data_IF_452969779298
#
_entry.id   IF_452969779298
#
_cell.length_a   1.000
_cell.length_b   1.000
_cell.length_c   1.000
_cell.angle_alpha   90.00
_cell.angle_beta   90.00
_cell.angle_gamma   90.00
#
_symmetry.space_group_name_H-M   'P 1'
#
loop_
_entity.id
_entity.type
_entity.pdbx_description
1 polymer ?
#
# COMPACT_ATOMS: atom_id res chain seq x y z
N UNK A 1 -2.55 16.67 6.87
CA UNK A 1 -2.23 15.57 7.93
C UNK A 1 -0.47 15.58 8.13
N UNK A 2 0.18 16.77 7.61
CA UNK A 2 1.72 17.06 8.01
C UNK A 2 1.62 17.70 9.38
N UNK A 3 2.46 18.05 9.85
CA UNK A 3 3.17 19.33 11.22
C UNK A 3 3.26 20.69 9.77
N UNK A 4 3.54 21.72 10.72
CA UNK A 4 4.07 22.63 9.49
C UNK A 4 5.47 22.74 9.56
N UNK A 5 5.81 21.87 9.84
CA UNK A 5 7.63 21.45 9.05
C UNK A 5 7.57 20.05 8.13
N UNK A 6 5.96 19.74 7.94
CA UNK A 6 6.55 18.61 6.65
C UNK A 6 6.33 17.20 7.63
N UNK A 7 6.36 16.96 8.88
CA UNK A 7 6.19 15.61 9.17
C UNK A 7 4.87 15.39 9.74
N UNK A 8 5.27 13.80 9.54
CA UNK A 8 3.51 13.27 9.92
C UNK A 8 3.21 12.97 11.28
N UNK A 9 2.44 13.61 12.14
CA UNK A 9 2.64 13.66 13.49
C UNK A 9 2.57 12.01 13.55
N UNK A 10 2.94 11.71 14.48
CA UNK A 10 3.35 9.82 15.48
C UNK A 10 3.18 8.85 14.18
N UNK A 11 4.46 9.61 13.37
CA UNK A 11 5.00 8.41 12.67
C UNK A 11 5.16 7.04 13.00
N UNK A 12 6.08 6.76 14.69
CA UNK A 12 6.30 5.67 15.06
C UNK A 12 4.97 5.11 15.39
N UNK A 13 3.99 5.48 16.00
CA UNK A 13 2.76 5.01 16.31
C UNK A 13 2.46 4.26 15.19
N UNK A 14 1.89 5.31 13.68
CA UNK A 14 0.97 4.62 12.99
C UNK A 14 1.98 3.12 12.30
N UNK A 15 3.14 3.46 12.00
CA UNK A 15 4.27 2.08 12.05
C UNK A 15 3.71 1.22 12.47
N UNK A 16 3.90 1.13 14.04
CA UNK A 16 3.74 0.30 14.98
C UNK A 16 2.31 -0.36 14.52
N UNK A 17 1.49 0.51 14.47
CA UNK A 17 -0.09 -0.22 14.26
C UNK A 17 -0.47 -0.97 12.99
N UNK A 18 0.52 -0.82 12.07
CA UNK A 18 0.45 -1.07 10.34
C UNK A 18 1.60 -2.49 10.77
N UNK A 19 2.53 -2.37 11.76
CA UNK A 19 3.38 -3.78 12.10
C UNK A 19 2.37 -4.37 12.91
N UNK A 20 2.12 -4.08 13.87
CA UNK A 20 0.88 -5.14 14.93
C UNK A 20 -0.51 -5.68 13.87
N UNK A 21 -1.08 -5.17 13.49
CA UNK A 21 -2.52 -5.25 12.59
C UNK A 21 -1.73 -6.47 11.20
N UNK A 22 -0.52 -6.22 10.77
CA UNK A 22 0.07 -7.25 9.45
C UNK A 22 0.21 -8.52 10.51
N UNK A 23 0.84 -8.28 11.69
CA UNK A 23 1.35 -9.31 12.50
C UNK A 23 0.19 -10.55 13.25
N UNK A 24 -0.26 -9.72 13.20
CA UNK A 24 -2.02 -10.10 13.82
C UNK A 24 -2.84 -11.05 12.41
N UNK A 25 -2.42 -10.07 11.56
CA UNK A 25 -3.34 -10.75 10.49
C UNK A 25 -2.44 -12.17 9.62
N UNK A 26 -1.76 -11.90 9.45
CA UNK A 26 -0.85 -13.29 9.24
C UNK A 26 -0.85 -14.27 9.87
N UNK A 27 -0.53 -14.05 11.34
CA UNK A 27 -1.62 -15.05 12.35
C UNK A 27 -2.56 -15.69 12.19
N UNK A 28 -3.73 -14.55 11.82
CA UNK A 28 -5.18 -15.46 11.65
C UNK A 28 -5.06 -16.06 10.11
N UNK A 29 -3.95 -16.28 9.79
CA UNK A 29 -4.36 -16.86 8.20
C UNK A 29 -4.31 -15.38 7.01
N UNK A 30 -4.31 -14.27 7.10
CA UNK A 30 -4.61 -13.43 6.16
C UNK A 30 -3.46 -12.64 5.72
N UNK A 31 -3.43 -12.05 4.69
CA UNK A 31 -2.42 -11.50 3.51
C UNK A 31 -1.69 -10.16 4.30
N UNK A 32 -1.12 -9.37 4.38
CA UNK A 32 -0.19 -8.29 4.91
C UNK A 32 -1.94 -7.10 4.92
N UNK A 33 -1.56 -6.42 5.69
CA UNK A 33 -2.57 -5.49 5.62
C UNK A 33 -2.04 -4.21 5.51
N UNK A 34 -2.40 -2.86 4.82
CA UNK A 34 -1.71 -1.99 4.44
C UNK A 34 -2.53 -0.86 4.44
N UNK A 35 -1.76 0.36 4.64
CA UNK A 35 -2.94 1.87 4.22
C UNK A 35 -3.08 1.76 2.57
N UNK A 36 -4.48 1.55 2.52
CA UNK A 36 -4.17 2.21 0.69
C UNK A 36 -4.78 3.55 0.42
N UNK A 37 -4.46 3.68 -0.74
CA UNK A 37 -4.48 5.22 -1.15
C UNK A 37 -5.99 5.50 -1.27
N UNK A 38 -6.69 4.49 -1.47
CA UNK A 38 -8.10 4.93 -1.94
C UNK A 38 -8.57 5.26 -0.24
N UNK A 39 -8.17 5.02 0.70
CA UNK A 39 -8.49 5.08 1.92
C UNK A 39 -8.39 6.74 2.31
N UNK A 40 -7.44 7.22 1.84
CA UNK A 40 -7.37 8.61 1.70
C UNK A 40 -8.76 9.35 1.39
N UNK A 41 -9.59 8.88 0.34
CA UNK A 41 -10.70 9.31 0.09
C UNK A 41 -11.67 9.58 1.57
N UNK A 42 -11.82 8.47 2.06
CA UNK A 42 -12.85 8.39 3.28
C UNK A 42 -12.39 9.65 4.53
N UNK A 43 -11.06 9.93 4.18
CA UNK A 43 -10.26 10.87 4.92
C UNK A 43 -10.64 12.25 4.75
N UNK A 44 -10.44 12.69 3.16
CA UNK A 44 -11.40 13.47 2.82
C UNK A 44 -12.74 13.85 2.63
N UNK A 45 -13.72 13.19 2.75
CA UNK A 45 -14.55 12.71 3.40
C UNK A 45 -15.44 12.70 4.30
N UNK A 46 -14.29 13.39 5.26
CA UNK A 46 -14.47 13.09 6.70
C UNK A 46 -14.35 12.48 8.02
N UNK A 47 -13.74 11.45 7.21
CA UNK A 47 -13.05 10.43 8.68
C UNK A 47 -11.81 10.57 9.42
N UNK A 48 -12.13 11.15 10.33
CA UNK A 48 -10.81 11.68 10.95
C UNK A 48 -10.08 11.06 12.31
N UNK A 49 -11.37 10.54 13.11
CA UNK A 49 -11.71 9.80 14.13
C UNK A 49 -11.15 8.30 14.28
N UNK A 50 -10.43 7.50 13.29
CA UNK A 50 -10.49 6.35 13.42
C UNK A 50 -11.88 5.36 12.98
N UNK A 51 -13.31 5.73 13.56
CA UNK A 51 -14.25 5.67 13.69
C UNK A 51 -14.76 5.09 12.81
N UNK A 52 -14.75 5.66 11.35
CA UNK A 52 -14.61 4.91 10.17
C UNK A 52 -14.26 3.50 9.68
N UNK A 53 -13.05 3.39 10.23
CA UNK A 53 -12.20 2.10 10.05
C UNK A 53 -12.65 1.03 10.42
N UNK A 54 -13.16 1.38 12.16
CA UNK A 54 -14.15 0.60 12.58
C UNK A 54 -15.00 0.15 11.78
N UNK A 55 -16.17 0.82 11.61
CA UNK A 55 -17.27 0.65 10.89
C UNK A 55 -17.18 0.14 9.85
N UNK A 56 -16.11 0.01 8.82
CA UNK A 56 -15.60 -0.10 7.55
C UNK A 56 -15.33 -1.86 7.91
N UNK A 57 -14.62 -2.22 9.10
CA UNK A 57 -14.17 -3.63 9.71
C UNK A 57 -15.50 -4.35 10.14
N UNK A 58 -16.70 -3.50 10.75
CA UNK A 58 -17.42 -4.33 11.26
C UNK A 58 -18.28 -4.82 9.77
N UNK A 59 -18.41 -3.70 9.05
CA UNK A 59 -19.25 -4.03 7.36
C UNK A 59 -18.56 -5.07 6.91
N UNK A 60 -17.60 -5.30 6.25
CA UNK A 60 -16.88 -6.53 6.07
C UNK A 60 -16.92 -7.48 6.70
N UNK A 61 -16.83 -7.73 8.04
CA UNK A 61 -16.96 -8.71 9.06
C UNK A 61 -18.72 -9.28 8.67
N UNK A 62 -19.65 -8.49 8.60
CA UNK A 62 -20.95 -8.80 8.10
C UNK A 62 -21.01 -8.96 6.77
N UNK A 63 -20.12 -8.72 5.64
CA UNK A 63 -20.14 -8.82 4.05
C UNK A 63 -19.70 -10.68 4.08
N UNK A 64 -18.75 -11.09 5.26
CA UNK A 64 -18.23 -12.55 5.03
C UNK A 64 -19.66 -13.48 4.98
N UNK A 65 -21.09 -12.82 5.69
CA UNK A 65 -21.82 -13.82 5.77
C UNK A 65 -22.47 -14.17 4.06
N UNK A 66 -22.50 -12.97 3.27
CA UNK A 66 -22.53 -12.54 1.67
C UNK A 66 -21.61 -12.85 1.22
N UNK A 67 -20.44 -13.51 1.43
CA UNK A 67 -19.23 -14.43 0.67
C UNK A 67 -19.86 -15.59 -0.75
N UNK A 68 -20.82 -16.20 -0.22
CA UNK A 68 -21.46 -17.20 -1.35
C UNK A 68 -22.01 -16.27 -2.92
N UNK A 69 -22.44 -14.82 -2.26
CA UNK A 69 -23.42 -14.08 -3.34
C UNK A 69 -22.27 -13.23 -4.32
N UNK A 70 -21.12 -12.81 -3.56
CA UNK A 70 -19.53 -12.57 -3.96
C UNK A 70 -18.58 -13.46 -5.52
N UNK A 71 -18.92 -14.31 -4.58
CA UNK A 71 -18.25 -15.29 -5.55
C UNK A 71 -18.93 -15.98 -7.03
N UNK A 72 -20.40 -15.86 -6.94
CA UNK A 72 -20.74 -15.32 -8.59
C UNK A 72 -20.50 -14.57 -9.22
N UNK A 73 -20.00 -13.45 -8.87
CA UNK A 73 -19.66 -12.49 -9.83
C UNK A 73 -18.61 -13.03 -10.41
N UNK A 74 -18.67 -13.30 -11.73
CA UNK A 74 -18.03 -13.53 -12.88
C UNK A 74 -16.51 -12.51 -12.58
N UNK A 75 -14.98 -13.18 -12.62
CA UNK A 75 -13.87 -12.35 -13.11
C UNK A 75 -14.05 -11.05 -14.07
N UNK A 76 -14.48 -11.66 -15.42
CA UNK A 76 -15.00 -10.65 -16.13
C UNK A 76 -15.13 -9.08 -15.80
N UNK A 77 -16.07 -9.14 -14.74
CA UNK A 77 -16.41 -7.69 -14.09
C UNK A 77 -15.32 -7.49 -13.04
N UNK A 78 -14.64 -8.04 -12.93
CA UNK A 78 -13.55 -7.45 -11.42
C UNK A 78 -12.65 -7.16 -12.02
N UNK A 79 -12.20 -7.60 -12.78
CA UNK A 79 -10.86 -7.58 -13.90
C UNK A 79 -10.76 -6.07 -14.27
N UNK A 80 -11.53 -5.52 -14.87
CA UNK A 80 -11.21 -4.00 -15.14
C UNK A 80 -11.62 -2.71 -14.15
N UNK A 81 -12.33 -3.06 -13.36
CA UNK A 81 -11.87 -2.72 -11.72
C UNK A 81 -10.15 -2.34 -11.07
N UNK A 82 -9.90 -3.88 -11.11
CA UNK A 82 -8.30 -3.97 -10.79
C UNK A 82 -7.34 -3.30 -11.97
N UNK A 83 -7.59 -3.48 -12.74
CA UNK A 83 -6.64 -2.60 -14.03
C UNK A 83 -6.64 -1.07 -13.68
N UNK A 84 -8.11 -0.46 -13.34
CA UNK A 84 -8.10 0.90 -13.25
C UNK A 84 -7.52 1.09 -11.59
N UNK A 85 -7.37 0.70 -10.63
CA UNK A 85 -6.11 0.60 -9.44
C UNK A 85 -4.90 0.61 -9.46
N UNK A 86 -5.20 -0.88 -10.32
CA UNK A 86 -3.46 -0.35 -11.15
C UNK A 86 -3.11 0.99 -11.53
N UNK A 87 -3.09 1.31 -12.59
CA UNK A 87 -3.77 2.77 -12.93
C UNK A 87 -3.24 3.68 -12.13
N UNK A 88 -4.29 4.15 -11.17
CA UNK A 88 -4.16 5.14 -9.85
C UNK A 88 -2.95 5.11 -9.17
N UNK A 89 -2.50 3.62 -8.94
CA UNK A 89 -1.39 3.29 -7.91
C UNK A 89 0.05 3.97 -8.92
N UNK A 90 -0.34 3.60 -10.09
CA UNK A 90 1.07 4.38 -11.30
C UNK A 90 1.10 5.59 -10.99
N UNK A 91 0.01 6.30 -10.35
CA UNK A 91 0.48 7.83 -10.42
C UNK A 91 1.42 8.23 -9.23
N UNK A 92 1.97 7.38 -8.43
CA UNK A 92 2.73 7.93 -7.49
C UNK A 92 4.22 7.33 -8.19
N UNK A 93 4.14 7.06 -8.92
CA UNK A 93 5.86 7.18 -9.64
C UNK A 93 5.87 8.30 -10.19
N UNK A 94 4.72 8.89 -10.47
CA UNK A 94 5.00 10.54 -10.81
C UNK A 94 6.00 11.19 -10.03
N UNK A 95 5.76 10.95 -8.95
CA UNK A 95 6.31 11.34 -7.56
C UNK A 95 7.77 11.44 -7.38
N UNK A 96 8.39 11.00 -7.90
CA UNK A 96 9.79 10.32 -7.62
C UNK A 96 10.72 11.67 -8.66
N UNK A 97 11.88 11.87 -7.76
CA UNK A 97 12.75 12.59 -8.14
C UNK A 97 13.60 11.97 -8.94
N UNK A 98 13.15 11.56 -10.64
CA UNK A 98 14.04 10.81 -11.64
C UNK A 98 15.05 11.28 -11.80
N UNK A 99 15.31 13.04 -11.58
CA UNK A 99 16.57 13.65 -11.79
C UNK A 99 17.74 13.32 -10.65
N UNK A 100 17.43 13.10 -9.60
CA UNK A 100 18.36 13.06 -8.53
C UNK A 100 18.41 11.24 -9.14
N UNK A 101 19.70 11.22 -9.43
CA UNK A 101 19.92 9.75 -9.78
C UNK A 101 20.39 8.87 -8.41
N UNK A 102 20.26 9.36 -7.25
CA UNK A 102 20.02 8.54 -6.20
C UNK A 102 19.13 7.77 -5.19
N UNK A 103 17.80 8.50 -6.10
CA UNK A 103 16.37 8.18 -6.06
C UNK A 103 16.13 7.30 -6.94
N UNK A 104 16.00 7.85 -8.08
CA UNK A 104 15.36 7.33 -9.66
C UNK A 104 16.41 5.94 -9.88
N UNK A 105 17.25 5.57 -9.87
CA UNK A 105 17.89 4.29 -10.03
C UNK A 105 17.29 3.01 -9.02
N UNK A 106 17.35 3.37 -7.70
CA UNK A 106 16.46 2.27 -7.17
C UNK A 106 14.99 2.30 -7.31
N UNK A 107 14.40 3.06 -7.46
CA UNK A 107 13.31 2.97 -7.68
C UNK A 107 13.04 2.34 -9.36
N UNK A 108 14.02 2.59 -10.04
CA UNK A 108 13.89 2.08 -11.51
C UNK A 108 13.62 0.33 -11.42
N UNK A 109 15.06 0.38 -10.25
CA UNK A 109 15.24 -1.19 -10.27
C UNK A 109 14.51 -2.13 -9.40
N UNK A 110 13.15 -1.88 -8.31
CA UNK A 110 12.32 -1.60 -7.75
C UNK A 110 11.46 -1.96 -8.73
N UNK A 111 10.59 -1.34 -9.61
CA UNK A 111 9.93 -1.38 -10.61
C UNK A 111 9.84 -2.83 -11.26
N UNK A 112 11.15 -2.54 -11.95
CA UNK A 112 11.52 -3.20 -12.93
C UNK A 112 11.84 -4.99 -12.30
N UNK A 113 12.42 -5.08 -11.05
CA UNK A 113 12.42 -6.23 -10.52
C UNK A 113 11.22 -7.07 -9.95
N UNK A 114 10.53 -5.99 -9.53
CA UNK A 114 8.98 -6.81 -9.24
C UNK A 114 8.29 -7.12 -10.60
N UNK A 115 8.66 -6.58 -11.32
CA UNK A 115 7.48 -7.06 -12.72
C UNK A 115 8.76 -8.59 -13.32
N UNK A 116 9.92 -8.15 -13.15
CA UNK A 116 10.91 -9.80 -13.34
C UNK A 116 10.41 -10.75 -12.45
N UNK A 117 10.48 -10.31 -11.19
CA UNK A 117 10.50 -11.71 -9.96
C UNK A 117 9.42 -12.30 -9.82
N UNK A 118 7.93 -11.75 -10.36
CA UNK A 118 6.64 -11.91 -10.16
C UNK A 118 6.09 -11.57 -8.47
N UNK A 119 7.28 -10.85 -8.19
CA UNK A 119 7.47 -10.84 -6.56
C UNK A 119 7.83 -9.48 -5.77
N UNK A 120 6.79 -8.80 -4.79
CA UNK A 120 7.04 -7.54 -4.58
C UNK A 120 7.69 -7.76 -4.03
N UNK A 121 8.10 -8.62 -2.34
CA UNK A 121 9.38 -8.67 -1.64
C UNK A 121 10.67 -8.63 -2.58
N UNK A 122 10.61 -9.37 -3.64
CA UNK A 122 12.24 -9.46 -4.31
C UNK A 122 12.53 -8.18 -4.69
N UNK A 123 11.96 -7.58 -5.59
CA UNK A 123 11.45 -6.23 -5.98
C UNK A 123 12.22 -4.94 -4.83
N UNK A 124 11.37 -5.14 -3.88
CA UNK A 124 11.63 -4.39 -3.02
C UNK A 124 12.79 -4.48 -2.33
N UNK A 125 13.44 -5.82 -1.50
CA UNK A 125 14.67 -5.77 -1.26
C UNK A 125 15.67 -5.24 -1.87
N UNK A 126 15.52 -5.66 -3.46
CA UNK A 126 16.73 -5.26 -4.55
C UNK A 126 16.59 -4.00 -4.63
N UNK A 127 15.51 -2.65 -4.70
CA UNK A 127 15.74 -1.54 -4.41
C UNK A 127 16.11 -0.74 -3.59
N UNK A 128 16.18 -1.81 -2.30
CA UNK A 128 16.36 -0.87 -0.69
C UNK A 128 17.98 -1.26 -1.29
N UNK A 129 18.72 -2.42 -1.41
CA UNK A 129 20.16 -2.61 -1.38
C UNK A 129 20.46 -1.72 -2.46
N UNK A 130 19.72 -1.37 -3.62
CA UNK A 130 20.82 -0.06 -4.53
C UNK A 130 20.47 1.01 -4.28
N UNK A 131 19.49 1.37 -3.32
CA UNK A 131 19.43 2.81 -2.55
C UNK A 131 20.72 2.55 -1.85
N UNK A 132 21.19 1.62 -0.69
CA UNK A 132 21.88 2.18 0.00
C UNK A 132 23.02 1.59 -0.28
N UNK A 133 23.49 0.96 -1.36
CA UNK A 133 24.99 1.10 -2.30
C UNK A 133 24.97 1.98 -2.67
N UNK A 134 24.60 2.90 -3.61
CA UNK A 134 24.04 3.98 -4.43
C UNK A 134 24.08 5.21 -3.32
N UNK A 135 24.23 5.29 -2.00
CA UNK A 135 24.39 5.95 -0.83
C UNK A 135 25.47 6.28 -0.10
N UNK A 136 25.80 5.26 0.12
CA UNK A 136 26.93 4.93 1.15
C UNK A 136 28.33 4.67 0.47
N UNK A 137 28.53 3.65 -0.89
CA UNK A 137 29.07 3.49 -1.75
C UNK A 137 29.59 4.48 -2.19
N UNK A 138 28.94 4.87 -2.73
CA UNK A 138 29.10 6.12 -4.47
C UNK A 138 28.81 7.48 -3.64
#
# INVERSE_FOLDING_TARGET
MLDEKGNVPNVGRALLTDAVATTVGAGLGVSTVTTYVESSTGVIAGGRTGWTAITVGILFLAAMFFSPVFIAIPSCATAPALIYVGYLMLGTVKDIEFDNITEGVPAFVTIACMALTYSIGDGLTLGILTYVFRKYIL
#
